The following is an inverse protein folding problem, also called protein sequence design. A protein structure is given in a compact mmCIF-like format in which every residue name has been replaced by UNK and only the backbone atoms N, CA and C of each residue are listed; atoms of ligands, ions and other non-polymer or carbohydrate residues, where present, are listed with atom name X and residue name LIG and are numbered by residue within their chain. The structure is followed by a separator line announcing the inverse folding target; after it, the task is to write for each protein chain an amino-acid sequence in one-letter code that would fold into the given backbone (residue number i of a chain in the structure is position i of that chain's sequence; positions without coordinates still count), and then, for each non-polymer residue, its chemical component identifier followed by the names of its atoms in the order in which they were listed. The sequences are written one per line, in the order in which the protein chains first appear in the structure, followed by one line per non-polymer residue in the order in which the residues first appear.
data_IF_558377119837
#
_entry.id   IF_558377119837
#
_cell.length_a   1.000
_cell.length_b   1.000
_cell.length_c   1.000
_cell.angle_alpha   90.00
_cell.angle_beta   90.00
_cell.angle_gamma   90.00
#
_symmetry.space_group_name_H-M   'P 1'
#
loop_
_entity.id
_entity.type
_entity.pdbx_description
1 polymer ?
#
# COMPACT_ATOMS: atom_id res chain seq x y z
N UNK A 1 -20.90 29.86 -74.87
CA UNK A 1 -19.06 30.69 -75.54
C UNK A 1 -19.00 30.57 -74.05
N UNK A 2 -17.95 29.33 -74.24
CA UNK A 2 -17.05 29.03 -74.58
C UNK A 2 -15.60 29.95 -74.28
N UNK A 3 -14.73 29.45 -73.91
CA UNK A 3 -13.01 30.04 -73.53
C UNK A 3 -12.65 30.47 -71.88
N UNK A 4 -12.19 28.91 -70.99
CA UNK A 4 -10.75 28.64 -71.46
C UNK A 4 -9.20 29.78 -70.98
N UNK A 5 -8.60 29.30 -69.42
CA UNK A 5 -7.41 29.71 -69.57
C UNK A 5 -7.08 28.78 -68.01
N UNK A 6 -6.92 27.82 -68.41
CA UNK A 6 -5.23 27.64 -68.81
C UNK A 6 -4.35 27.74 -67.13
N UNK A 7 -3.91 26.58 -66.78
CA UNK A 7 -3.34 26.12 -65.55
C UNK A 7 -1.67 26.50 -65.59
N UNK A 8 -1.10 27.44 -64.34
CA UNK A 8 0.27 27.07 -64.19
C UNK A 8 0.32 27.64 -62.67
N UNK A 9 0.83 26.93 -61.78
CA UNK A 9 1.90 27.68 -60.70
C UNK A 9 2.44 26.38 -60.15
N UNK A 10 3.70 26.20 -60.35
CA UNK A 10 4.84 25.28 -59.58
C UNK A 10 4.68 25.15 -58.46
N UNK A 11 5.04 23.77 -57.68
CA UNK A 11 5.43 24.19 -56.42
C UNK A 11 6.23 22.65 -56.06
N UNK A 12 7.71 22.56 -56.06
CA UNK A 12 8.89 22.16 -55.36
C UNK A 12 8.20 21.12 -54.35
N UNK A 13 8.87 19.77 -54.60
CA UNK A 13 8.81 18.83 -53.14
C UNK A 13 10.00 17.67 -54.02
N UNK A 14 11.69 18.32 -54.08
CA UNK A 14 12.08 18.01 -53.07
C UNK A 14 12.48 16.30 -52.51
N UNK A 15 13.32 15.82 -52.87
CA UNK A 15 14.08 14.17 -53.10
C UNK A 15 13.99 13.82 -52.10
N UNK A 16 13.84 11.92 -52.35
CA UNK A 16 13.29 11.14 -50.63
C UNK A 16 15.12 10.49 -50.49
N UNK A 17 15.62 10.65 -49.93
CA UNK A 17 17.22 10.03 -49.57
C UNK A 17 16.44 8.76 -49.78
N UNK A 18 17.36 7.28 -49.72
CA UNK A 18 17.08 5.98 -49.44
C UNK A 18 17.72 5.93 -47.82
N UNK A 19 17.06 5.33 -47.20
CA UNK A 19 17.70 5.12 -45.55
C UNK A 19 18.21 3.48 -45.47
N UNK A 20 19.86 4.19 -45.52
CA UNK A 20 21.03 2.99 -45.56
C UNK A 20 20.55 2.22 -44.23
N UNK A 21 20.84 0.54 -44.21
CA UNK A 21 20.39 -0.24 -43.10
C UNK A 21 22.08 -0.03 -42.28
N UNK A 22 21.81 0.24 -40.84
CA UNK A 22 23.05 0.00 -40.05
C UNK A 22 23.21 -1.20 -39.84
N UNK A 23 24.16 -2.29 -39.85
CA UNK A 23 24.84 -3.32 -39.60
C UNK A 23 24.46 -3.45 -37.79
N UNK A 24 23.56 -4.64 -37.38
CA UNK A 24 24.28 -5.33 -36.20
C UNK A 24 25.25 -5.21 -35.23
N UNK A 25 25.52 -4.28 -34.39
CA UNK A 25 26.85 -4.26 -33.21
C UNK A 25 26.63 -5.07 -32.24
N UNK A 26 26.96 -6.22 -32.64
CA UNK A 26 27.06 -7.59 -31.36
C UNK A 26 28.21 -6.47 -30.37
N UNK A 27 27.36 -6.27 -29.39
CA UNK A 27 27.46 -6.12 -27.94
C UNK A 27 27.60 -7.46 -27.56
N UNK A 28 29.00 -8.08 -27.26
CA UNK A 28 29.00 -9.31 -27.01
C UNK A 28 28.99 -9.42 -24.86
N UNK A 29 28.32 -9.54 -24.64
CA UNK A 29 27.77 -9.76 -23.10
C UNK A 29 29.07 -10.54 -22.79
N UNK A 30 29.89 -9.91 -21.61
CA UNK A 30 30.81 -10.35 -21.17
C UNK A 30 30.11 -11.64 -20.24
N UNK A 31 31.01 -12.92 -19.81
CA UNK A 31 30.40 -13.50 -19.02
C UNK A 31 30.81 -13.28 -17.74
N UNK A 32 30.17 -13.52 -16.67
CA UNK A 32 30.10 -13.40 -15.44
C UNK A 32 31.62 -14.22 -14.61
N UNK A 33 31.90 -13.83 -13.98
CA UNK A 33 33.64 -14.03 -13.01
C UNK A 33 32.65 -15.63 -12.12
N UNK A 34 33.54 -16.67 -12.31
CA UNK A 34 33.47 -17.21 -11.22
C UNK A 34 33.46 -17.16 -9.60
N UNK A 35 32.54 -17.94 -8.68
CA UNK A 35 33.10 -17.61 -7.29
C UNK A 35 34.32 -18.48 -6.67
N UNK A 36 34.90 -17.47 -6.27
CA UNK A 36 36.15 -17.92 -5.69
C UNK A 36 35.73 -19.05 -4.36
N UNK A 37 36.28 -20.10 -4.67
CA UNK A 37 36.42 -21.58 -3.31
C UNK A 37 37.72 -20.76 -2.19
N UNK A 38 37.00 -20.38 -1.00
CA UNK A 38 38.03 -20.54 0.16
C UNK A 38 38.14 -21.66 0.32
N UNK A 39 39.40 -22.31 0.10
CA UNK A 39 39.92 -23.84 0.52
C UNK A 39 39.91 -23.64 2.31
N UNK A 40 39.55 -24.47 2.93
CA UNK A 40 39.82 -25.12 3.95
C UNK A 40 41.01 -24.67 4.05
N UNK A 41 42.18 -24.28 5.67
CA UNK A 41 42.84 -25.16 5.83
C UNK A 41 42.83 -25.22 7.29
N UNK A 42 43.03 -26.67 7.78
CA UNK A 42 43.09 -27.01 8.94
C UNK A 42 44.73 -27.01 9.77
N UNK A 43 44.45 -27.13 11.09
CA UNK A 43 45.41 -27.66 11.82
C UNK A 43 46.08 -26.44 12.83
N UNK A 44 46.65 -26.29 13.88
CA UNK A 44 46.69 -27.07 15.10
C UNK A 44 46.67 -26.07 16.45
N UNK A 45 46.31 -26.86 17.07
CA UNK A 45 46.57 -27.02 18.23
C UNK A 45 46.72 -26.25 19.80
N UNK A 46 45.75 -26.39 21.08
CA UNK A 46 46.07 -26.68 22.47
C UNK A 46 44.90 -26.57 23.13
N UNK A 47 44.41 -27.79 23.54
CA UNK A 47 44.37 -27.94 24.59
C UNK A 47 43.15 -27.52 25.97
N UNK A 48 42.84 -28.38 26.87
CA UNK A 48 41.56 -27.66 27.30
C UNK A 48 41.03 -27.62 28.36
N UNK A 49 40.29 -26.70 29.12
CA UNK A 49 39.76 -26.13 30.48
C UNK A 49 38.30 -26.00 30.32
N UNK A 50 37.99 -27.39 31.53
CA UNK A 50 36.62 -27.49 32.15
C UNK A 50 36.21 -26.05 33.26
N UNK A 51 34.58 -25.59 32.17
CA UNK A 51 34.15 -24.89 33.07
C UNK A 51 32.69 -25.81 33.83
N UNK A 52 32.57 -25.20 35.20
CA UNK A 52 31.65 -25.35 36.06
C UNK A 52 30.27 -25.44 35.99
N UNK A 53 29.70 -26.22 36.64
CA UNK A 53 28.24 -26.46 36.36
C UNK A 53 27.61 -25.39 36.92
N UNK A 54 26.71 -23.83 36.12
CA UNK A 54 25.99 -22.98 36.92
C UNK A 54 24.62 -23.31 37.51
N UNK A 55 24.51 -23.32 38.95
CA UNK A 55 23.43 -23.00 39.99
C UNK A 55 21.96 -23.00 39.15
N UNK A 56 20.74 -23.52 39.40
CA UNK A 56 19.66 -23.30 39.56
C UNK A 56 19.33 -21.95 40.28
N UNK A 57 18.57 -21.09 40.08
CA UNK A 57 17.55 -20.13 40.63
C UNK A 57 16.54 -20.47 40.80
N UNK A 58 16.10 -19.94 42.21
CA UNK A 58 15.12 -20.61 43.10
C UNK A 58 13.41 -20.41 42.68
N UNK A 59 12.76 -20.72 42.93
CA UNK A 59 11.18 -20.62 42.21
C UNK A 59 10.44 -19.65 43.48
N UNK A 60 10.48 -18.23 43.40
CA UNK A 60 9.53 -16.93 44.18
C UNK A 60 8.31 -16.93 43.44
N UNK A 61 7.05 -16.84 44.34
CA UNK A 61 5.80 -17.07 43.87
C UNK A 61 5.37 -15.34 43.97
N UNK A 62 4.41 -15.62 42.64
CA UNK A 62 3.15 -14.71 42.20
C UNK A 62 3.06 -13.15 42.42
N UNK A 63 1.82 -13.00 41.91
CA UNK A 63 0.47 -13.64 40.80
C UNK A 63 1.00 -12.54 39.70
N UNK A 64 0.62 -12.82 38.74
CA UNK A 64 -0.10 -12.51 36.78
C UNK A 64 -0.86 -13.13 36.20
N UNK A 65 -2.17 -12.81 36.65
CA UNK A 65 -2.77 -13.43 35.93
C UNK A 65 -2.83 -13.41 34.31
N UNK A 66 -2.53 -14.39 33.53
CA UNK A 66 -2.01 -14.20 31.98
C UNK A 66 -3.86 -13.91 31.28
N UNK A 67 -3.65 -12.91 30.84
CA UNK A 67 -4.62 -12.07 30.20
C UNK A 67 -5.15 -13.42 29.30
N UNK A 68 -6.38 -14.17 29.29
CA UNK A 68 -6.61 -15.00 28.77
C UNK A 68 -6.81 -15.17 27.45
N UNK A 69 -6.72 -16.36 27.30
CA UNK A 69 -7.09 -16.90 25.60
C UNK A 69 -8.51 -16.44 25.17
N UNK A 70 -8.40 -15.26 25.08
CA UNK A 70 -10.08 -14.74 24.96
C UNK A 70 -10.66 -15.55 23.36
N UNK A 71 -11.38 -16.55 23.51
CA UNK A 71 -12.04 -17.05 22.44
C UNK A 71 -12.31 -16.30 21.73
N UNK A 72 -12.20 -16.57 20.18
CA UNK A 72 -12.13 -14.86 19.45
C UNK A 72 -13.57 -14.85 19.83
N UNK A 73 -13.71 -13.08 19.42
CA UNK A 73 -15.41 -13.17 19.64
C UNK A 73 -15.96 -13.06 18.55
N UNK A 74 -17.19 -14.04 19.18
CA UNK A 74 -18.46 -15.20 18.99
C UNK A 74 -18.94 -13.79 18.23
N UNK A 75 -19.21 -13.91 16.75
CA UNK A 75 -19.75 -12.63 15.69
C UNK A 75 -21.27 -12.73 15.58
N UNK A 76 -21.13 -11.21 16.48
CA UNK A 76 -23.00 -10.93 17.03
C UNK A 76 -23.76 -10.26 15.57
N UNK A 77 -23.01 -10.64 14.57
CA UNK A 77 -23.64 -10.18 13.49
C UNK A 77 -24.97 -10.77 12.66
N UNK A 78 -25.07 -10.33 11.72
CA UNK A 78 -26.04 -10.65 10.77
C UNK A 78 -25.15 -11.78 9.72
N UNK A 79 -25.08 -13.84 10.22
CA UNK A 79 -24.33 -14.97 9.61
C UNK A 79 -24.99 -15.08 8.24
N UNK A 80 -26.39 -14.93 7.54
CA UNK A 80 -27.15 -14.99 6.71
C UNK A 80 -25.89 -13.62 5.38
N UNK A 81 -25.93 -12.81 5.92
CA UNK A 81 -25.14 -11.35 5.18
C UNK A 81 -24.04 -11.92 5.28
N UNK A 82 -23.35 -12.52 6.00
CA UNK A 82 -21.69 -13.01 6.16
C UNK A 82 -21.67 -14.31 5.10
N UNK A 83 -22.40 -14.91 5.49
CA UNK A 83 -22.44 -16.21 3.81
C UNK A 83 -23.27 -16.10 3.22
N UNK A 84 -23.98 -15.04 3.08
CA UNK A 84 -24.52 -14.92 1.64
C UNK A 84 -23.49 -14.82 0.12
N UNK A 85 -23.76 -15.61 -0.68
CA UNK A 85 -23.52 -15.93 -1.94
C UNK A 85 -21.99 -17.00 -1.89
N UNK A 86 -21.72 -17.48 -0.62
CA UNK A 86 -20.55 -18.34 -0.95
C UNK A 86 -21.03 -19.74 -1.36
N UNK A 87 -22.21 -20.01 -1.59
CA UNK A 87 -22.70 -21.22 -2.13
C UNK A 87 -22.33 -21.57 -3.57
N UNK A 88 -21.97 -20.30 -4.38
CA UNK A 88 -21.46 -20.60 -6.23
C UNK A 88 -20.24 -20.23 -6.21
N UNK A 89 -19.08 -20.61 -5.38
CA UNK A 89 -18.14 -20.15 -5.09
C UNK A 89 -17.21 -21.59 -4.62
N UNK A 90 -16.15 -22.23 -5.46
CA UNK A 90 -15.72 -23.30 -5.31
C UNK A 90 -14.94 -22.27 -3.54
N UNK A 91 -15.17 -23.05 -3.05
CA UNK A 91 -14.12 -22.74 -1.87
C UNK A 91 -12.56 -23.82 -1.23
N UNK A 92 -12.69 -24.43 -1.52
CA UNK A 92 -11.67 -25.73 -1.61
C UNK A 92 -10.35 -25.15 -2.51
N UNK A 93 -9.33 -24.98 -1.88
CA UNK A 93 -7.81 -24.85 -1.89
C UNK A 93 -7.47 -22.92 -2.26
N UNK A 94 -8.51 -22.19 -1.79
CA UNK A 94 -8.55 -21.25 -1.97
C UNK A 94 -7.93 -20.49 -0.62
N UNK A 95 -6.77 -19.52 -0.71
CA UNK A 95 -6.59 -19.10 0.67
C UNK A 95 -7.45 -17.66 1.43
N UNK A 96 -7.45 -17.85 2.49
CA UNK A 96 -8.39 -16.89 2.97
C UNK A 96 -7.50 -15.75 3.86
N UNK A 97 -7.64 -14.52 3.09
CA UNK A 97 -6.58 -13.52 3.63
C UNK A 97 -7.37 -12.38 4.17
N UNK A 98 -6.85 -11.92 6.00
CA UNK A 98 -7.50 -10.91 6.61
C UNK A 98 -7.03 -9.59 6.59
N UNK A 99 -7.81 -8.57 6.12
CA UNK A 99 -7.14 -7.10 6.29
C UNK A 99 -7.67 -6.35 7.25
N UNK A 100 -6.87 -6.09 8.27
CA UNK A 100 -7.24 -4.72 9.21
C UNK A 100 -7.62 -3.35 8.27
N UNK A 101 -8.58 -2.88 8.21
CA UNK A 101 -8.99 -0.97 7.75
C UNK A 101 -8.76 -0.26 8.92
N UNK A 102 -8.31 -0.52 10.11
CA UNK A 102 -8.18 0.44 11.33
C UNK A 102 -6.89 1.65 10.49
N UNK A 103 -7.35 2.42 10.72
CA UNK A 103 -6.44 3.52 10.94
C UNK A 103 -5.61 3.79 9.08
N UNK A 104 -6.12 2.97 8.52
CA UNK A 104 -5.49 2.51 6.86
C UNK A 104 -6.78 3.48 5.59
N UNK A 105 -6.08 3.75 4.39
CA UNK A 105 -6.09 4.94 4.00
C UNK A 105 -7.44 4.39 2.87
N UNK A 106 -8.57 4.24 2.52
CA UNK A 106 -9.80 3.84 2.06
C UNK A 106 -8.71 3.50 0.86
N UNK A 107 -8.56 4.27 -0.36
CA UNK A 107 -7.85 4.12 -1.29
C UNK A 107 -6.92 3.17 -1.71
N UNK A 108 -5.88 3.13 -0.77
CA UNK A 108 -5.03 2.10 -0.80
C UNK A 108 -5.10 0.86 -0.20
N UNK A 109 -6.10 0.45 0.56
CA UNK A 109 -6.64 -0.43 0.95
C UNK A 109 -7.33 -1.44 -0.10
N UNK A 110 -8.10 -0.53 -0.92
CA UNK A 110 -9.13 -1.22 -1.31
C UNK A 110 -8.12 -1.65 -2.86
N UNK A 111 -6.95 -0.62 -3.35
CA UNK A 111 -5.94 -1.04 -4.26
C UNK A 111 -5.25 -2.74 -4.31
N UNK A 112 -4.69 -2.72 -3.08
CA UNK A 112 -4.24 -4.06 -2.26
C UNK A 112 -5.60 -5.65 -2.68
N UNK A 113 -6.74 -4.84 -2.06
CA UNK A 113 -7.63 -5.81 -1.89
C UNK A 113 -8.41 -6.56 -3.38
N UNK A 114 -8.08 -5.42 -4.35
CA UNK A 114 -8.49 -5.37 -5.85
C UNK A 114 -7.24 -5.97 -5.99
N UNK A 115 -6.29 -6.23 -5.92
CA UNK A 115 -4.92 -7.12 -6.35
C UNK A 115 -5.06 -8.50 -6.14
N UNK A 116 -5.25 -8.65 -5.02
CA UNK A 116 -5.72 -10.10 -4.16
C UNK A 116 -6.74 -10.81 -4.65
N UNK A 117 -7.62 -9.82 -4.58
CA UNK A 117 -9.35 -10.15 -5.32
C UNK A 117 -9.00 -10.99 -6.77
N UNK A 118 -8.24 -10.22 -7.98
CA UNK A 118 -7.26 -10.53 -8.99
C UNK A 118 -6.70 -11.88 -9.28
N UNK A 119 -6.15 -12.24 -7.72
CA UNK A 119 -4.95 -12.95 -7.63
C UNK A 119 -3.82 -13.11 -8.56
N UNK A 120 -3.81 -11.61 -9.01
CA UNK A 120 -2.63 -11.23 -9.09
C UNK A 120 -1.18 -11.34 -8.36
N UNK A 121 -1.39 -11.30 -7.54
CA UNK A 121 -0.07 -11.88 -6.25
C UNK A 121 0.19 -13.14 -6.58
N UNK A 122 -0.26 -14.01 -7.29
CA UNK A 122 0.37 -15.33 -7.35
C UNK A 122 0.72 -15.23 -8.56
N UNK A 123 2.12 -16.28 -8.61
CA UNK A 123 2.87 -16.26 -10.28
C UNK A 123 2.21 -17.32 -11.28
N UNK A 124 1.08 -17.83 -11.07
CA UNK A 124 -0.18 -18.72 -11.44
C UNK A 124 -1.10 -18.21 -11.71
N UNK A 125 -0.72 -16.35 -11.76
CA UNK A 125 -2.08 -15.76 -12.66
C UNK A 125 -2.64 -15.82 -14.07
N UNK A 126 -3.55 -16.20 -14.34
CA UNK A 126 -4.33 -16.39 -15.91
C UNK A 126 -5.54 -15.31 -16.03
N UNK A 127 -5.61 -14.51 -16.30
CA UNK A 127 -6.49 -13.33 -16.68
C UNK A 127 -7.96 -13.78 -16.98
N UNK A 128 -7.94 -14.88 -17.90
CA UNK A 128 -9.22 -15.57 -18.12
C UNK A 128 -10.13 -16.49 -16.98
N UNK A 129 -8.94 -16.86 -16.16
CA UNK A 129 -9.49 -18.22 -15.06
C UNK A 129 -9.78 -16.77 -13.30
N UNK A 130 -10.52 -17.52 -12.58
CA UNK A 130 -10.93 -16.79 -11.42
C UNK A 130 -9.90 -17.33 -10.15
N UNK A 131 -8.84 -16.94 -10.30
CA UNK A 131 -7.54 -17.33 -9.47
C UNK A 131 -7.55 -16.93 -7.84
N UNK A 132 -9.03 -15.72 -7.71
CA UNK A 132 -8.74 -14.55 -6.56
C UNK A 132 -8.50 -15.16 -5.48
N UNK A 133 -8.04 -15.33 -4.59
CA UNK A 133 -8.02 -15.40 -2.90
C UNK A 133 -8.90 -14.69 -1.75
N UNK A 134 -9.76 -15.42 -0.93
CA UNK A 134 -11.14 -14.51 -0.23
C UNK A 134 -10.50 -13.58 0.95
N UNK A 135 -11.10 -12.45 0.47
CA UNK A 135 -10.64 -11.58 1.45
C UNK A 135 -11.66 -10.97 2.30
N UNK A 136 -11.20 -10.71 3.56
CA UNK A 136 -11.96 -10.83 4.69
C UNK A 136 -11.37 -8.89 5.28
N UNK A 137 -12.16 -8.16 5.40
CA UNK A 137 -11.70 -6.95 6.06
C UNK A 137 -12.72 -6.87 6.73
N UNK A 138 -11.98 -6.14 8.05
CA UNK A 138 -12.25 -6.09 9.70
C UNK A 138 -12.13 -4.57 9.71
N UNK A 139 -13.15 -4.11 10.67
CA UNK A 139 -12.64 -2.67 11.61
C UNK A 139 -13.16 -1.46 10.47
N UNK A 140 -14.46 -1.66 9.53
CA UNK A 140 -14.64 -0.98 8.24
C UNK A 140 -15.14 0.51 8.39
N UNK A 141 -15.39 0.49 10.10
CA UNK A 141 -15.51 1.82 10.93
C UNK A 141 -14.77 2.74 11.14
N UNK A 142 -13.00 2.33 11.21
CA UNK A 142 -12.24 2.90 11.69
C UNK A 142 -11.60 3.42 10.06
N UNK A 143 -11.90 3.45 8.96
CA UNK A 143 -11.41 3.90 8.24
C UNK A 143 -10.90 5.00 8.06
N UNK A 144 -9.74 5.42 7.34
CA UNK A 144 -9.09 7.14 7.22
C UNK A 144 -9.69 7.17 5.66
N UNK A 145 -10.05 8.65 5.96
CA UNK A 145 -9.84 9.83 3.95
C UNK A 145 -9.28 10.66 4.61
N UNK A 146 -8.23 10.75 3.77
CA UNK A 146 -7.52 12.27 3.20
C UNK A 146 -7.92 13.63 2.96
N UNK A 147 -7.81 14.40 3.94
CA UNK A 147 -8.13 16.09 3.49
C UNK A 147 -9.79 16.37 3.88
N UNK A 148 -10.35 16.90 3.50
CA UNK A 148 -12.10 17.39 3.23
C UNK A 148 -12.58 16.19 2.92
N UNK A 149 -12.22 15.15 2.60
CA UNK A 149 -13.41 14.25 1.47
C UNK A 149 -14.28 13.61 2.39
N UNK A 150 -14.19 13.43 3.31
CA UNK A 150 -15.24 13.12 4.39
C UNK A 150 -16.66 14.21 4.37
N UNK A 151 -16.62 14.74 3.70
CA UNK A 151 -17.75 16.07 3.55
C UNK A 151 -17.86 16.26 2.22
N UNK A 152 -17.04 16.60 1.47
CA UNK A 152 -16.68 16.96 0.01
C UNK A 152 -17.32 15.79 -1.46
N UNK A 153 -17.34 14.67 -0.73
CA UNK A 153 -17.00 13.34 -1.39
C UNK A 153 -18.40 13.00 -1.46
N UNK A 154 -19.28 13.43 -2.61
CA UNK A 154 -20.68 12.89 -3.13
C UNK A 154 -20.54 11.36 -3.47
N UNK A 155 -21.74 10.48 -3.36
CA UNK A 155 -22.52 9.56 -4.29
C UNK A 155 -23.61 9.83 -4.77
N UNK A 156 -23.01 9.50 -5.83
CA UNK A 156 -24.56 9.83 -7.33
C UNK A 156 -25.09 8.36 -7.67
N UNK A 157 -26.37 8.44 -8.21
CA UNK A 157 -27.01 7.71 -8.24
C UNK A 157 -28.26 7.87 -8.92
N UNK A 158 -28.64 7.04 -10.35
CA UNK A 158 -29.75 7.70 -10.73
C UNK A 158 -30.75 6.49 -10.70
N UNK A 159 -32.09 6.40 -10.31
CA UNK A 159 -33.30 5.72 -10.47
C UNK A 159 -33.26 5.20 -11.77
N UNK A 160 -33.58 6.18 -12.83
CA UNK A 160 -33.97 5.99 -14.08
C UNK A 160 -34.73 6.37 -14.67
N UNK A 161 -35.47 7.19 -13.82
CA UNK A 161 -36.58 8.14 -13.63
C UNK A 161 -36.31 9.80 -14.32
N UNK A 162 -36.79 10.29 -14.76
CA UNK A 162 -36.04 11.79 -15.06
C UNK A 162 -36.42 12.47 -13.83
N UNK A 163 -35.37 13.52 -13.46
CA UNK A 163 -34.91 14.53 -12.14
C UNK A 163 -34.66 13.47 -11.14
N UNK A 164 -34.02 12.01 -10.87
CA UNK A 164 -34.49 11.02 -10.03
C UNK A 164 -32.68 10.88 -9.70
N UNK A 165 -31.59 12.02 -9.98
CA UNK A 165 -30.54 12.27 -9.18
C UNK A 165 -30.45 11.90 -7.96
N UNK A 166 -30.18 10.86 -7.25
CA UNK A 166 -30.10 11.30 -5.29
C UNK A 166 -28.33 10.74 -5.33
N UNK A 167 -28.34 11.62 -4.01
CA UNK A 167 -26.94 12.22 -3.75
C UNK A 167 -27.16 11.53 -2.43
N UNK A 168 -25.53 11.46 -1.81
CA UNK A 168 -25.32 10.89 -0.28
C UNK A 168 -23.87 11.56 0.10
N UNK A 169 -23.09 12.41 0.70
CA UNK A 169 -22.14 12.80 1.35
C UNK A 169 -21.39 11.72 2.03
N UNK A 170 -20.11 11.35 1.84
CA UNK A 170 -19.50 10.50 2.44
C UNK A 170 -19.78 9.86 3.88
N UNK A 171 -19.68 11.37 4.67
CA UNK A 171 -20.05 11.22 6.00
C UNK A 171 -21.41 10.04 6.38
N UNK A 172 -22.66 10.59 6.14
CA UNK A 172 -23.87 10.12 5.71
C UNK A 172 -23.53 8.57 5.34
N UNK A 173 -22.90 8.75 4.11
CA UNK A 173 -22.70 7.31 3.80
C UNK A 173 -21.96 6.08 4.92
N UNK A 174 -20.90 6.64 5.80
CA UNK A 174 -20.40 5.97 6.79
C UNK A 174 -21.21 5.54 8.07
N UNK A 175 -22.22 6.67 8.52
CA UNK A 175 -22.95 6.86 9.48
C UNK A 175 -24.02 5.52 9.47
N UNK A 176 -24.73 5.38 7.83
CA UNK A 176 -25.27 4.27 7.28
C UNK A 176 -24.61 3.16 7.76
N UNK A 177 -23.91 2.74 6.77
CA UNK A 177 -23.31 2.10 5.74
C UNK A 177 -21.96 2.01 5.65
N UNK A 178 -20.91 1.70 6.64
CA UNK A 178 -19.71 2.18 6.66
C UNK A 178 -19.03 0.75 5.77
N UNK A 179 -19.36 -0.63 5.43
CA UNK A 179 -19.34 -1.83 4.69
C UNK A 179 -19.30 -1.11 3.42
N UNK A 180 -20.48 -0.37 2.83
CA UNK A 180 -21.05 -0.09 1.44
C UNK A 180 -19.84 0.61 0.70
N UNK A 181 -18.76 1.43 1.53
CA UNK A 181 -17.79 2.17 1.68
C UNK A 181 -17.09 1.59 0.64
N UNK A 182 -16.13 0.71 1.46
CA UNK A 182 -15.21 -0.13 0.99
C UNK A 182 -15.62 -0.87 -0.18
N UNK A 183 -16.64 -1.35 -0.30
CA UNK A 183 -17.08 -2.40 -1.05
C UNK A 183 -16.97 -1.83 -2.57
N UNK A 184 -17.81 -0.33 -3.03
CA UNK A 184 -17.94 0.42 -3.86
C UNK A 184 -16.75 1.05 -4.12
N UNK A 185 -15.66 0.96 -3.43
CA UNK A 185 -14.29 1.18 -3.79
C UNK A 185 -13.21 0.25 -4.40
N UNK A 186 -13.70 -0.52 -3.86
CA UNK A 186 -13.04 -2.13 -4.34
C UNK A 186 -13.79 -2.60 -6.06
N UNK A 187 -14.83 -2.25 -5.66
CA UNK A 187 -15.22 -2.83 -6.88
C UNK A 187 -15.36 -2.08 -8.56
N UNK A 188 -14.89 -1.06 -7.78
CA UNK A 188 -14.34 0.91 -9.01
C UNK A 188 -13.52 -0.03 -9.32
N UNK A 189 -12.26 -0.85 -8.43
CA UNK A 189 -11.43 -1.10 -9.18
C UNK A 189 -11.15 -1.91 -9.78
N UNK A 190 -12.07 -3.12 -9.73
CA UNK A 190 -11.96 -4.06 -10.40
C UNK A 190 -12.21 -4.45 -12.16
N UNK A 191 -11.67 -5.05 -13.07
CA UNK A 191 -12.29 -4.47 -14.31
C UNK A 191 -13.08 -5.02 -14.34
N UNK A 192 -14.09 -3.92 -15.42
CA UNK A 192 -15.19 -4.22 -15.54
C UNK A 192 -15.64 -5.29 -17.25
N UNK A 193 -15.65 -6.62 -16.41
CA UNK A 193 -16.54 -7.86 -16.91
C UNK A 193 -17.02 -8.67 -16.35
N UNK A 194 -17.55 -10.14 -16.93
CA UNK A 194 -18.69 -11.33 -15.93
C UNK A 194 -18.25 -12.05 -14.84
N UNK A 195 -16.70 -11.55 -15.01
CA UNK A 195 -16.05 -12.36 -13.73
C UNK A 195 -16.12 -11.50 -12.27
N UNK A 196 -16.31 -9.95 -12.64
CA UNK A 196 -15.96 -8.77 -11.53
C UNK A 196 -17.17 -9.21 -10.75
N UNK A 197 -18.17 -9.94 -11.00
CA UNK A 197 -19.05 -9.90 -9.65
C UNK A 197 -18.91 -11.15 -9.07
N UNK A 198 -18.86 -12.52 -9.73
CA UNK A 198 -18.45 -13.66 -9.00
C UNK A 198 -16.75 -13.11 -8.00
N UNK A 199 -15.80 -11.99 -8.44
CA UNK A 199 -14.39 -11.33 -7.75
C UNK A 199 -15.48 -10.87 -6.41
N UNK A 200 -16.27 -9.69 -6.27
CA UNK A 200 -16.81 -9.24 -5.64
C UNK A 200 -17.48 -10.20 -4.35
N UNK A 201 -17.97 -11.59 -5.18
CA UNK A 201 -18.42 -12.62 -3.67
C UNK A 201 -17.78 -12.56 -3.03
N UNK A 202 -16.43 -13.07 -3.65
CA UNK A 202 -14.89 -13.11 -2.53
C UNK A 202 -14.55 -12.41 -1.67
N UNK A 203 -14.87 -11.39 -1.76
CA UNK A 203 -15.07 -10.19 -0.32
C UNK A 203 -15.92 -10.33 0.45
N UNK A 204 -15.43 -9.93 1.63
CA UNK A 204 -16.40 -10.25 2.97
C UNK A 204 -15.86 -9.13 3.70
N UNK A 205 -16.38 -8.06 4.26
CA UNK A 205 -16.46 -7.08 5.17
C UNK A 205 -16.95 -6.24 6.19
N UNK A 206 -16.64 -6.45 7.18
CA UNK A 206 -16.83 -6.31 8.81
C UNK A 206 -17.01 -5.49 9.31
N UNK A 207 -18.09 -4.42 9.99
CA UNK A 207 -17.68 -3.16 10.46
C UNK A 207 -16.88 -3.16 11.85
N UNK A 208 -16.97 -4.09 12.73
CA UNK A 208 -16.52 -4.24 13.60
C UNK A 208 -15.31 -5.55 13.29
N UNK A 209 -14.38 -5.24 14.15
CA UNK A 209 -13.22 -6.59 14.37
C UNK A 209 -13.87 -8.01 14.47
N UNK A 210 -15.14 -8.44 14.41
CA UNK A 210 -15.61 -9.82 14.72
C UNK A 210 -15.78 -10.60 13.58
N UNK A 211 -15.33 -11.67 12.79
CA UNK A 211 -15.51 -12.71 11.46
C UNK A 211 -16.23 -13.93 12.11
N UNK A 212 -17.19 -14.56 11.25
CA UNK A 212 -17.67 -15.70 11.61
C UNK A 212 -16.38 -17.08 11.52
N UNK A 213 -15.62 -16.77 10.41
CA UNK A 213 -14.84 -17.64 9.54
C UNK A 213 -13.54 -18.41 10.54
N UNK A 214 -14.14 -18.63 11.94
CA UNK A 214 -12.79 -18.91 12.26
C UNK A 214 -12.05 -20.55 12.44
N UNK A 215 -13.09 -21.40 11.77
CA UNK A 215 -12.60 -23.04 11.11
C UNK A 215 -11.90 -22.41 9.69
N UNK A 216 -11.56 -21.65 9.39
CA UNK A 216 -10.49 -21.94 8.13
C UNK A 216 -8.88 -21.34 8.59
N UNK A 217 -7.86 -21.52 7.92
CA UNK A 217 -6.61 -21.22 8.07
C UNK A 217 -6.54 -19.58 7.52
N UNK A 218 -6.79 -18.61 8.29
CA UNK A 218 -6.21 -16.85 8.31
C UNK A 218 -5.62 -16.57 8.19
N UNK A 219 -4.45 -15.70 6.77
CA UNK A 219 -3.20 -15.39 6.90
C UNK A 219 -3.89 -13.52 6.77
N UNK A 220 -2.87 -13.29 7.82
CA UNK A 220 -3.09 -11.83 8.12
C UNK A 220 -2.20 -10.99 6.81
N UNK A 221 -3.42 -10.38 5.91
CA UNK A 221 -2.34 -9.38 5.02
C UNK A 221 -1.68 -8.69 5.98
N UNK A 222 -0.43 -8.09 5.74
CA UNK A 222 0.47 -6.94 6.30
C UNK A 222 0.64 -6.02 4.92
N UNK A 223 -0.41 -4.70 5.36
CA UNK A 223 0.25 -3.57 4.01
C UNK A 223 1.37 -3.25 3.65
N UNK A 224 2.08 -3.53 2.58
CA UNK A 224 3.39 -3.18 2.16
C UNK A 224 4.17 -1.58 2.88
N UNK A 225 5.23 -1.80 3.71
CA UNK A 225 5.51 -0.68 4.05
C UNK A 225 5.74 0.63 3.20
N UNK A 226 5.16 1.61 4.15
CA UNK A 226 5.23 2.65 2.89
C UNK A 226 6.10 3.81 3.58
N UNK A 227 7.15 4.57 3.24
CA UNK A 227 8.12 5.69 3.34
C UNK A 227 7.08 6.81 3.19
N UNK A 228 5.98 7.19 4.49
CA UNK A 228 5.71 8.43 4.13
C UNK A 228 6.54 9.52 4.23
N UNK A 229 6.26 10.38 3.05
CA UNK A 229 6.73 12.02 3.40
C UNK A 229 5.91 12.75 4.79
N UNK A 230 7.12 12.80 6.14
CA UNK A 230 5.96 13.45 6.89
C UNK A 230 5.81 14.99 6.64
N UNK A 231 6.78 15.57 5.88
CA UNK A 231 7.01 16.75 5.49
C UNK A 231 6.60 17.21 3.93
N UNK A 232 5.51 18.37 3.47
CA UNK A 232 5.51 18.45 2.13
C UNK A 232 6.85 19.31 2.03
N UNK A 233 7.37 19.26 0.98
CA UNK A 233 8.34 19.47 0.68
C UNK A 233 8.88 21.11 0.85
N UNK A 234 7.43 21.72 0.31
CA UNK A 234 7.75 23.50 0.64
C UNK A 234 7.95 23.59 2.01
N UNK A 235 7.11 22.94 2.99
CA UNK A 235 7.42 23.31 4.48
C UNK A 235 8.47 22.78 4.76
N UNK A 236 9.14 21.66 4.55
CA UNK A 236 10.46 21.12 5.04
C UNK A 236 11.34 22.13 4.46
N UNK A 237 11.80 22.86 3.16
CA UNK A 237 11.91 23.54 2.84
C UNK A 237 12.25 25.04 3.41
N UNK A 238 10.79 25.28 3.73
CA UNK A 238 10.73 26.70 4.67
C UNK A 238 11.61 26.66 6.49
N UNK A 239 11.43 25.24 7.07
CA UNK A 239 11.42 24.82 7.67
C UNK A 239 13.60 24.49 8.39
N UNK A 240 14.30 24.13 7.42
CA UNK A 240 15.02 24.33 6.76
C UNK A 240 15.80 25.45 6.78
N UNK A 241 15.33 26.63 6.00
CA UNK A 241 15.56 28.01 5.76
C UNK A 241 15.31 29.06 7.44
N UNK A 242 14.41 28.53 7.82
CA UNK A 242 14.67 29.06 9.10
C UNK A 242 15.25 28.17 10.03
N UNK A 243 15.70 27.00 10.32
CA UNK A 243 16.76 26.64 11.31
C UNK A 243 17.49 27.24 10.82
N UNK A 244 18.32 27.46 9.60
CA UNK A 244 19.54 27.65 9.27
C UNK A 244 19.66 29.61 9.27
N UNK A 245 18.71 29.69 9.32
CA UNK A 245 18.60 31.97 9.40
C UNK A 245 18.28 31.92 11.19
N UNK A 246 18.16 30.95 12.04
CA UNK A 246 18.57 31.17 13.69
C UNK A 246 19.69 30.63 14.04
N UNK A 247 20.38 29.36 13.20
CA UNK A 247 21.97 29.03 13.82
C UNK A 247 22.63 30.85 13.06
N UNK A 248 22.31 31.48 11.97
CA UNK A 248 23.08 31.87 11.53
C UNK A 248 23.37 33.45 12.51
N UNK A 249 21.60 33.86 12.96
CA UNK A 249 21.83 34.59 14.20
C UNK A 249 22.28 34.54 14.87
N UNK A 250 22.24 33.23 15.82
CA UNK A 250 22.94 32.21 16.98
C UNK A 250 24.70 32.16 16.83
N UNK A 251 24.72 32.07 15.88
CA UNK A 251 26.28 32.44 15.61
C UNK A 251 26.98 33.32 15.49
N UNK A 252 26.00 35.10 14.87
CA UNK A 252 26.67 35.92 15.11
C UNK A 252 26.37 36.78 16.34
N UNK A 253 25.08 35.78 17.05
CA UNK A 253 25.47 36.38 18.86
C UNK A 253 26.40 36.36 19.16
N UNK A 254 26.95 35.13 19.25
CA UNK A 254 28.06 34.33 20.03
C UNK A 254 29.57 34.82 19.53
N UNK A 255 29.59 35.04 18.17
CA UNK A 255 30.42 36.37 17.73
C UNK A 255 30.41 37.75 18.67
N UNK A 256 29.26 38.30 18.78
CA UNK A 256 29.35 39.46 19.33
C UNK A 256 29.43 39.46 21.11
N UNK A 257 29.09 38.04 21.33
CA UNK A 257 29.34 37.97 23.13
C UNK A 257 30.95 37.89 23.22
N UNK A 258 31.21 36.98 22.61
CA UNK A 258 32.81 36.68 21.76
C UNK A 258 33.83 37.84 21.96
N UNK A 259 33.36 38.95 21.09
CA UNK A 259 33.99 40.18 21.01
C UNK A 259 33.73 41.19 22.10
N UNK A 260 33.03 40.73 22.90
CA UNK A 260 32.80 41.55 24.24
C UNK A 260 33.49 41.57 25.21
N UNK A 261 33.46 39.83 25.39
CA UNK A 261 34.42 39.34 26.28
C UNK A 261 35.91 39.52 26.23
N UNK A 262 36.17 39.39 24.75
CA UNK A 262 37.79 39.80 24.63
C UNK A 262 37.94 40.97 24.14
N UNK A 263 37.31 41.94 24.87
CA UNK A 263 37.50 43.75 24.92
C UNK A 263 37.18 44.04 26.76
N UNK A 264 36.58 43.06 27.50
CA UNK A 264 36.59 43.29 28.79
C UNK A 264 38.03 42.35 29.23
N UNK A 265 38.77 41.56 28.86
CA UNK A 265 40.33 40.72 29.01
C UNK A 265 41.06 41.60 28.92
N UNK A 266 41.22 42.59 28.16
CA UNK A 266 42.22 43.82 27.50
C UNK A 266 42.29 44.90 28.04
N UNK A 267 41.11 45.41 28.60
CA UNK A 267 40.71 46.21 29.39
C UNK A 267 40.95 45.75 31.63
N UNK A 268 41.59 45.35 31.28
CA UNK A 268 42.14 44.77 33.11
C UNK A 268 43.35 44.49 33.21
#
# INVERSE_FOLDING_TARGET
MWRSRARALLLLRSSAPPTQQSPLRSLARAPPPPPRLLSRFLSSSSSPQKAPPAASPPPSSSPGAAPGSAAPPAYTGNLKKALAGLRRIDLEGLRWRVFDAKGQVLGRLASQIAVVLQGKDKPTYAPHVEAGDMCIVLNAKDICVTGRKMTDKIYYWHTGYIGHLKERKLKDQMAKDPTEVIRKAVMRMLPRNKLRDDRDRKLRIFAEGEHPFHDRPLEPFVMPPRQVREMRPRARRAMIRAQKKDQDRAAKKAEGEAAKNGKAAVAA
#
